data_IF_198334941024
#
_entry.id   IF_198334941024
#
_cell.length_a   1.000
_cell.length_b   1.000
_cell.length_c   1.000
_cell.angle_alpha   90.00
_cell.angle_beta   90.00
_cell.angle_gamma   90.00
#
_symmetry.space_group_name_H-M   'P 1'
#
loop_
_entity.id
_entity.type
_entity.pdbx_description
1 polymer ?
#
# COMPACT_ATOMS: atom_id res chain seq x y z
N UNK A 1 -8.01 16.94 21.58
CA UNK A 1 -8.31 16.96 20.18
C UNK A 1 -9.04 15.62 19.67
N UNK A 2 -10.19 15.22 18.54
CA UNK A 2 -10.20 13.98 17.86
C UNK A 2 -10.12 13.82 16.86
N UNK A 3 -9.28 12.74 16.52
CA UNK A 3 -8.80 12.23 15.33
C UNK A 3 -10.18 11.87 14.45
N UNK A 4 -10.93 11.60 15.14
CA UNK A 4 -12.30 11.45 14.33
C UNK A 4 -12.42 12.87 13.29
N UNK A 5 -13.04 13.61 14.09
CA UNK A 5 -12.45 15.12 13.25
C UNK A 5 -11.80 15.56 12.12
N UNK A 6 -10.51 15.14 12.32
CA UNK A 6 -9.45 15.67 11.52
C UNK A 6 -9.09 14.62 10.72
N UNK A 7 -9.40 13.27 10.63
CA UNK A 7 -10.04 12.29 9.56
C UNK A 7 -10.75 12.84 8.41
N UNK A 8 -11.92 13.26 9.23
CA UNK A 8 -13.26 14.49 8.55
C UNK A 8 -12.46 14.84 8.07
N UNK A 9 -12.03 16.02 7.91
CA UNK A 9 -11.46 17.14 7.51
C UNK A 9 -10.46 16.91 6.21
N UNK A 10 -9.59 16.02 6.65
CA UNK A 10 -8.01 15.84 5.76
C UNK A 10 -9.51 14.97 4.48
N UNK A 11 -10.24 13.85 4.48
CA UNK A 11 -10.87 13.72 3.57
C UNK A 11 -12.07 14.28 2.76
N UNK A 12 -12.63 15.48 3.67
CA UNK A 12 -13.14 16.55 2.53
C UNK A 12 -12.24 17.43 1.71
N UNK A 13 -10.46 17.20 2.33
CA UNK A 13 -9.61 18.19 1.32
C UNK A 13 -9.44 17.06 0.24
N UNK A 14 -9.45 15.82 0.24
CA UNK A 14 -8.83 14.82 -0.46
C UNK A 14 -10.22 15.07 -1.94
N UNK A 15 -11.17 14.73 -1.21
CA UNK A 15 -12.64 14.89 -2.39
C UNK A 15 -12.65 15.71 -2.87
N UNK A 16 -12.47 17.46 -2.55
CA UNK A 16 -12.47 18.58 -3.20
C UNK A 16 -11.27 19.05 -3.94
N UNK A 17 -10.26 18.80 -3.42
CA UNK A 17 -9.18 18.96 -4.12
C UNK A 17 -8.15 18.12 -5.21
N UNK A 18 -8.22 16.98 -4.68
CA UNK A 18 -8.22 15.83 -5.58
C UNK A 18 -8.56 15.12 -6.37
N UNK A 19 -8.71 15.62 -7.50
CA UNK A 19 -9.86 14.88 -8.39
C UNK A 19 -8.68 13.14 -9.45
N UNK A 20 -7.82 13.58 -9.03
CA UNK A 20 -6.64 12.68 -9.54
C UNK A 20 -7.20 10.99 -8.68
N UNK A 21 -7.76 11.01 -7.83
CA UNK A 21 -7.51 10.00 -7.04
C UNK A 21 -8.54 8.80 -7.49
N UNK A 22 -7.91 7.67 -7.72
CA UNK A 22 -9.30 6.41 -8.63
C UNK A 22 -8.94 5.59 -7.77
N UNK A 23 -9.85 4.46 -7.44
CA UNK A 23 -10.50 3.28 -7.04
C UNK A 23 -10.76 2.76 -7.97
N UNK A 24 -10.02 1.42 -8.35
CA UNK A 24 -9.82 0.42 -9.17
C UNK A 24 -11.33 -0.40 -9.21
N UNK A 25 -12.18 -0.84 -10.05
CA UNK A 25 -13.09 -1.70 -9.95
C UNK A 25 -13.00 -2.85 -8.91
N UNK A 26 -14.03 -3.43 -8.34
CA UNK A 26 -13.63 -4.33 -6.88
C UNK A 26 -13.11 -4.21 -5.72
N UNK A 27 -12.33 -2.82 -5.77
CA UNK A 27 -11.60 -2.20 -5.28
C UNK A 27 -12.40 -1.45 -4.05
N UNK A 28 -11.80 -1.47 -2.72
CA UNK A 28 -12.66 -0.18 -1.99
C UNK A 28 -11.64 0.71 -0.95
N UNK A 29 -11.68 1.66 -0.72
CA UNK A 29 -9.96 2.12 0.20
C UNK A 29 -10.59 2.29 1.80
N UNK A 30 -9.20 1.95 2.09
CA UNK A 30 -9.35 1.94 3.85
C UNK A 30 -8.42 2.77 4.02
N UNK A 31 -9.56 3.44 4.80
CA UNK A 31 -8.35 4.85 5.30
C UNK A 31 -7.61 4.83 6.41
N UNK A 32 -6.14 5.24 6.80
CA UNK A 32 -5.94 4.74 8.17
C UNK A 32 -4.85 5.96 8.17
N UNK A 33 -5.53 6.79 9.00
CA UNK A 33 -5.19 8.14 9.86
C UNK A 33 -3.80 7.66 10.99
N UNK A 34 -2.86 8.18 10.70
CA UNK A 34 -1.91 8.38 11.62
C UNK A 34 -1.11 9.54 12.94
N UNK A 35 -1.48 9.09 14.00
CA UNK A 35 -0.99 10.74 14.28
C UNK A 35 0.60 10.80 14.94
N UNK A 36 1.50 11.79 14.62
CA UNK A 36 2.75 12.14 14.50
C UNK A 36 3.08 13.38 15.15
N UNK A 37 4.15 13.75 15.62
CA UNK A 37 4.46 14.89 16.71
C UNK A 37 4.69 16.06 16.13
N UNK A 38 4.39 16.76 14.82
CA UNK A 38 3.88 18.00 14.11
C UNK A 38 3.24 17.23 13.06
N UNK A 39 2.72 16.39 12.38
CA UNK A 39 1.87 16.24 11.14
C UNK A 39 0.74 15.08 11.31
N UNK A 40 -0.36 15.24 10.57
CA UNK A 40 -1.26 13.85 10.46
C UNK A 40 -0.80 13.38 9.05
N UNK A 41 -0.93 11.67 9.08
CA UNK A 41 -0.54 11.14 7.82
C UNK A 41 -1.88 10.55 7.77
N UNK A 42 -2.46 10.27 6.43
CA UNK A 42 -3.85 9.10 6.13
C UNK A 42 -3.38 8.95 4.81
N UNK A 43 -3.17 7.23 4.72
CA UNK A 43 -3.01 6.37 4.22
C UNK A 43 -4.11 5.73 3.43
N UNK A 44 -4.89 5.88 2.30
CA UNK A 44 -5.53 5.66 1.33
C UNK A 44 -4.70 4.33 0.81
N UNK A 45 -5.19 3.24 1.38
CA UNK A 45 -4.91 1.85 0.92
C UNK A 45 -5.53 0.94 0.25
N UNK A 46 -5.46 -0.06 -0.95
CA UNK A 46 -6.51 -0.66 -1.38
C UNK A 46 -6.87 -1.63 -0.93
N UNK A 47 -8.13 -2.13 0.04
CA UNK A 47 -8.85 -3.65 -0.55
C UNK A 47 -9.75 -4.15 -1.25
N UNK A 48 -9.71 -5.20 -1.00
CA UNK A 48 -10.80 -6.37 -2.11
C UNK A 48 -11.51 -7.48 -1.27
N UNK A 49 -13.07 -7.82 -1.60
CA UNK A 49 -13.42 -8.67 -0.89
C UNK A 49 -13.16 -9.90 -2.16
N UNK A 50 -13.12 -9.45 -3.29
CA UNK A 50 -13.06 -10.71 -4.14
C UNK A 50 -11.64 -11.52 -3.73
N UNK A 51 -12.38 -13.02 -4.18
CA UNK A 51 -11.96 -14.63 -3.59
C UNK A 51 -10.58 -14.40 -4.52
N UNK A 52 -9.41 -14.81 -3.53
CA UNK A 52 -8.43 -15.45 -4.79
C UNK A 52 -7.74 -13.98 -5.15
N UNK A 53 -7.36 -13.05 -4.91
CA UNK A 53 -7.32 -11.94 -5.37
C UNK A 53 -6.39 -10.70 -4.00
N UNK A 54 -5.23 -10.20 -4.21
CA UNK A 54 -4.22 -9.60 -3.25
C UNK A 54 -4.30 -8.04 -4.03
N UNK A 55 -4.98 -7.00 -3.69
CA UNK A 55 -5.09 -5.57 -4.41
C UNK A 55 -3.78 -4.64 -4.16
N UNK A 56 -2.49 -5.04 -4.59
CA UNK A 56 -1.21 -4.14 -4.13
C UNK A 56 -1.97 -2.74 -5.56
N UNK A 57 -1.33 -2.03 -5.12
CA UNK A 57 -0.81 -0.80 -6.17
C UNK A 57 -1.76 -0.08 -5.39
N UNK A 58 -1.96 1.15 -6.54
CA UNK A 58 -3.00 2.60 -6.28
C UNK A 58 -3.09 2.91 -5.20
N UNK A 59 -2.36 3.40 -4.60
CA UNK A 59 -2.45 3.47 -3.05
C UNK A 59 -1.76 4.93 -2.78
N UNK A 60 -1.92 5.84 -1.68
CA UNK A 60 -1.83 6.77 -1.73
C UNK A 60 -1.75 7.77 -0.14
N UNK A 61 -0.72 8.48 0.27
CA UNK A 61 -0.51 9.42 1.35
C UNK A 61 -0.74 10.57 1.05
N UNK A 62 -1.56 11.14 2.20
CA UNK A 62 -1.82 12.68 2.49
C UNK A 62 -1.21 13.01 4.03
N UNK A 63 -0.28 13.96 3.74
CA UNK A 63 0.11 14.73 4.94
C UNK A 63 -0.15 15.71 5.52
N UNK A 64 -0.88 16.19 6.21
CA UNK A 64 -1.14 17.61 6.73
C UNK A 64 -0.50 17.91 7.87
N UNK A 65 -0.69 19.22 7.92
CA UNK A 65 -0.08 19.81 8.94
C UNK A 65 -0.72 19.95 10.70
N UNK A 66 -0.09 20.50 11.73
CA UNK A 66 -1.26 20.59 12.79
C UNK A 66 -2.61 21.83 12.71
N UNK A 67 -2.53 22.26 11.48
CA UNK A 67 -3.80 23.47 10.69
C UNK A 67 -5.10 22.17 10.44
N UNK A 68 -4.30 20.99 10.20
CA UNK A 68 -5.07 20.14 9.55
C UNK A 68 -5.41 20.21 8.04
N UNK A 69 -4.68 20.79 7.62
CA UNK A 69 -4.33 21.59 6.56
C UNK A 69 -3.09 20.46 5.44
N UNK A 70 -3.30 19.67 4.04
CA UNK A 70 -3.23 19.12 3.74
C UNK A 70 -1.80 19.81 2.93
N UNK A 71 -0.50 19.61 3.22
CA UNK A 71 0.59 20.46 2.85
C UNK A 71 1.39 19.58 1.96
N UNK A 72 1.10 18.28 1.69
CA UNK A 72 1.68 17.06 0.48
C UNK A 72 1.07 15.85 0.51
N UNK A 73 1.01 15.53 -0.79
CA UNK A 73 0.28 13.99 -1.04
C UNK A 73 1.73 13.09 -1.90
N UNK A 74 1.32 11.45 -1.68
CA UNK A 74 2.00 10.97 -2.66
C UNK A 74 1.54 10.06 -3.09
N UNK A 75 1.25 9.80 -4.34
CA UNK A 75 1.06 8.27 -5.16
C UNK A 75 2.03 7.41 -5.25
N UNK A 76 1.81 6.51 -4.28
CA UNK A 76 3.01 5.41 -4.18
C UNK A 76 3.16 4.87 -5.63
N UNK A 77 2.00 4.28 -6.01
CA UNK A 77 1.92 3.40 -7.41
C UNK A 77 0.99 3.72 -8.36
N UNK A 78 1.36 4.12 -9.54
CA UNK A 78 0.80 4.70 -10.69
C UNK A 78 -0.19 3.68 -11.62
N UNK A 79 -0.13 2.78 -11.12
CA UNK A 79 -0.48 1.41 -11.11
C UNK A 79 -1.28 0.21 -10.37
N UNK A 80 -2.40 -0.56 -10.91
CA UNK A 80 -2.65 -0.87 -10.02
C UNK A 80 -2.06 -2.33 -10.43
N UNK A 81 -1.83 -3.19 -9.44
CA UNK A 81 -1.14 -4.60 -9.76
C UNK A 81 -1.30 -5.78 -9.04
N UNK A 82 -3.22 -5.81 -9.27
CA UNK A 82 -3.61 -7.31 -8.20
C UNK A 82 -2.54 -8.25 -8.48
N UNK A 83 -2.55 -9.17 -7.50
CA UNK A 83 -2.10 -10.57 -7.53
C UNK A 83 -3.12 -11.51 -7.72
N UNK A 84 -3.11 -11.86 -8.43
CA UNK A 84 -4.30 -13.22 -8.59
C UNK A 84 -3.48 -14.64 -8.16
N UNK A 85 -4.39 -15.06 -7.22
CA UNK A 85 -4.27 -16.65 -6.28
C UNK A 85 -4.84 -17.75 -7.12
N UNK A 86 -3.56 -18.94 -7.40
CA UNK A 86 -4.64 -20.21 -8.06
C UNK A 86 -5.57 -20.42 -7.27
N UNK A 87 -6.87 -21.01 -7.81
CA UNK A 87 -7.74 -22.01 -6.79
C UNK A 87 -7.56 -23.36 -6.68
N UNK A 88 -6.19 -23.74 -7.10
CA UNK A 88 -5.99 -25.14 -7.14
C UNK A 88 -4.76 -25.42 -6.27
N UNK A 89 -4.63 -25.93 -5.07
CA UNK A 89 -3.35 -26.81 -4.39
C UNK A 89 -2.34 -27.17 -5.48
N UNK A 90 -2.61 -27.37 -6.31
CA UNK A 90 -1.37 -28.23 -7.17
C UNK A 90 -0.06 -26.95 -7.55
N UNK A 91 -0.45 -25.93 -7.53
CA UNK A 91 0.90 -24.61 -7.30
C UNK A 91 0.63 -23.72 -6.47
N UNK A 92 1.14 -24.54 -4.94
CA UNK A 92 1.91 -23.87 -3.76
C UNK A 92 2.08 -22.46 -3.96
N UNK A 93 1.84 -21.58 -4.23
CA UNK A 93 2.46 -20.22 -4.53
C UNK A 93 3.08 -19.81 -3.20
N UNK A 94 4.25 -20.04 -2.79
CA UNK A 94 4.99 -19.07 -1.69
C UNK A 94 5.15 -17.48 -1.57
N UNK A 95 5.19 -17.39 -3.01
CA UNK A 95 6.38 -15.64 -2.77
C UNK A 95 5.18 -15.00 -4.10
N UNK A 96 4.74 -13.42 -3.79
CA UNK A 96 4.37 -12.55 -4.34
C UNK A 96 5.43 -11.77 -5.01
N UNK A 97 5.31 -11.66 -6.32
CA UNK A 97 6.60 -10.68 -6.84
C UNK A 97 6.25 -9.46 -7.92
N UNK A 98 6.10 -8.19 -7.64
CA UNK A 98 6.06 -6.72 -8.79
C UNK A 98 7.53 -5.98 -8.64
N UNK A 99 7.90 -5.20 -9.27
CA UNK A 99 8.15 -4.18 -10.07
C UNK A 99 8.20 -2.98 -9.66
N UNK A 100 8.98 -2.12 -8.96
CA UNK A 100 8.60 -0.40 -8.84
C UNK A 100 9.29 -0.16 -10.17
N UNK A 101 8.69 1.54 -10.48
CA UNK A 101 9.27 2.14 -11.31
C UNK A 101 9.83 3.18 -10.84
N UNK A 102 11.14 3.98 -11.46
CA UNK A 102 11.74 4.97 -10.87
C UNK A 102 11.20 5.99 -9.76
N UNK A 103 9.93 6.70 -9.88
CA UNK A 103 8.97 7.12 -8.63
C UNK A 103 9.25 6.17 -7.44
N UNK A 104 9.15 5.12 -7.46
CA UNK A 104 8.66 4.46 -6.30
C UNK A 104 9.61 3.29 -5.68
N UNK A 105 11.13 3.86 -5.82
CA UNK A 105 12.46 3.40 -5.44
C UNK A 105 12.27 2.35 -4.51
N UNK A 106 11.75 2.32 -3.52
CA UNK A 106 11.93 1.38 -1.92
C UNK A 106 10.03 0.84 -2.38
N UNK A 107 10.36 -0.90 -1.42
CA UNK A 107 9.14 -1.47 -0.78
C UNK A 107 8.64 -0.34 -0.01
N UNK A 108 6.86 0.07 -0.19
CA UNK A 108 6.24 0.87 0.49
C UNK A 108 5.48 0.38 1.53
N UNK A 109 5.57 1.14 2.18
CA UNK A 109 4.61 0.86 4.07
C UNK A 109 3.34 0.21 3.09
N UNK A 110 2.40 0.61 1.76
CA UNK A 110 1.38 0.15 1.44
C UNK A 110 1.44 -1.40 1.13
N UNK A 111 2.55 -1.69 0.14
CA UNK A 111 2.38 -3.10 0.13
C UNK A 111 3.25 -3.91 1.06
N UNK A 112 3.98 -3.51 1.91
CA UNK A 112 3.84 -4.13 3.31
C UNK A 112 2.57 -4.30 4.25
N UNK A 113 1.93 -3.41 4.13
CA UNK A 113 0.25 -3.55 4.86
C UNK A 113 -0.86 -4.67 4.41
N UNK A 114 -0.55 -4.15 3.01
CA UNK A 114 -1.37 -5.14 2.12
C UNK A 114 -1.06 -6.49 2.30
N UNK A 115 0.79 -6.74 1.96
CA UNK A 115 0.54 -8.01 2.18
C UNK A 115 0.49 -8.76 3.56
N UNK A 116 0.69 -8.07 4.55
CA UNK A 116 0.29 -8.57 5.87
C UNK A 116 -0.93 -8.65 6.15
N UNK A 117 -1.74 -8.21 5.21
CA UNK A 117 -3.39 -8.40 5.62
C UNK A 117 -3.76 -9.73 4.86
N UNK A 118 -3.48 -9.72 3.46
CA UNK A 118 -3.89 -10.71 2.94
C UNK A 118 -2.89 -12.38 2.93
N UNK A 119 -1.78 -12.10 3.04
CA UNK A 119 -1.13 -13.24 3.05
C UNK A 119 -0.85 -14.49 3.79
N UNK A 120 -1.75 -14.26 4.86
CA UNK A 120 -2.14 -15.35 5.75
C UNK A 120 -3.11 -15.84 5.61
N UNK A 121 -4.33 -15.47 4.82
CA UNK A 121 -5.64 -16.04 3.88
C UNK A 121 -4.83 -17.23 2.51
N UNK A 122 -3.82 -16.74 1.81
CA UNK A 122 -3.44 -18.15 1.43
C UNK A 122 -2.12 -18.74 1.07
N UNK A 123 -1.93 -18.51 2.83
CA UNK A 123 -0.61 -19.17 3.00
C UNK A 123 0.75 -18.75 2.30
N UNK A 124 0.75 -16.91 2.49
CA UNK A 124 2.05 -16.57 1.23
C UNK A 124 3.44 -16.45 2.53
N UNK A 125 4.51 -16.55 2.91
CA UNK A 125 5.20 -16.29 3.98
C UNK A 125 6.61 -14.98 3.54
N UNK A 126 6.64 -15.07 2.06
CA UNK A 126 7.51 -13.24 1.45
C UNK A 126 6.67 -12.80 0.41
N UNK A 127 7.39 -11.62 0.49
CA UNK A 127 6.73 -10.92 -0.82
C UNK A 127 7.84 -10.07 -1.02
N UNK A 128 8.15 -9.82 -2.05
CA UNK A 128 9.59 -9.62 -3.16
C UNK A 128 8.86 -8.02 -4.23
N UNK A 129 9.73 -7.33 -4.01
CA UNK A 129 9.54 -6.04 -4.65
C UNK A 129 11.06 -5.89 -5.44
N UNK A 130 11.24 -5.93 -6.76
CA UNK A 130 12.01 -5.25 -7.62
C UNK A 130 12.37 -3.78 -7.86
N UNK A 131 13.16 -2.78 -7.52
CA UNK A 131 13.58 -1.72 -7.32
C UNK A 131 14.48 -1.59 -8.50
N UNK A 132 13.80 -1.72 -10.13
CA UNK A 132 14.81 -0.81 -11.46
C UNK A 132 15.77 0.22 -11.09
N UNK A 133 15.57 1.43 -10.04
CA UNK A 133 16.40 1.74 -10.29
C UNK A 133 17.40 1.86 -9.93
N UNK A 134 17.39 0.88 -8.26
CA UNK A 134 18.06 0.37 -7.07
C UNK A 134 19.53 -0.39 -7.68
N UNK A 135 18.33 -1.42 -9.07
CA UNK A 135 19.00 -3.18 -9.26
C UNK A 135 18.93 -3.75 -8.12
N UNK A 136 18.27 -3.55 -7.09
CA UNK A 136 17.45 -3.96 -5.94
C UNK A 136 16.58 -4.60 -5.66
N UNK A 137 16.52 -5.81 -5.31
CA UNK A 137 15.57 -6.65 -4.73
C UNK A 137 15.25 -6.80 -2.56
N UNK A 138 14.04 -6.29 -2.63
CA UNK A 138 13.43 -6.23 -1.55
C UNK A 138 12.94 -7.30 -1.18
N UNK A 139 12.63 -7.84 -0.08
CA UNK A 139 12.28 -9.34 0.32
C UNK A 139 11.34 -9.06 1.78
N UNK A 140 10.22 -8.66 1.92
CA UNK A 140 9.71 -8.85 3.13
C UNK A 140 9.41 -10.47 3.37
N UNK A 141 9.49 -10.89 4.65
CA UNK A 141 9.39 -11.93 5.27
C UNK A 141 8.19 -11.66 6.47
N UNK A 142 7.44 -12.61 6.31
CA UNK A 142 5.87 -12.36 7.27
C UNK A 142 6.51 -13.08 9.15
N UNK A 143 7.06 -13.84 8.46
CA UNK A 143 7.94 -15.06 9.83
C UNK A 143 8.72 -13.72 10.94
N UNK A 144 9.53 -13.06 10.33
CA UNK A 144 10.65 -12.54 10.85
C UNK A 144 9.81 -10.52 11.05
N UNK A 145 8.74 -10.42 10.58
CA UNK A 145 8.38 -8.72 10.11
C UNK A 145 9.48 -8.17 9.78
N UNK A 146 10.74 -8.36 8.79
CA UNK A 146 11.86 -8.03 7.93
C UNK A 146 11.87 -8.08 7.06
N UNK A 147 12.79 -6.65 5.90
CA UNK A 147 12.93 -6.73 5.07
C UNK A 147 14.63 -7.09 4.42
N UNK A 148 14.94 -8.01 3.78
CA UNK A 148 15.88 -8.37 3.01
C UNK A 148 16.44 -7.65 1.91
N UNK A 149 17.48 -7.44 1.69
CA UNK A 149 18.13 -6.40 0.79
C UNK A 149 19.00 -7.14 -0.27
N UNK A 150 18.86 -7.45 -1.46
CA UNK A 150 19.84 -8.29 -2.37
C UNK A 150 19.86 -7.01 -3.51
N UNK A 151 21.51 -6.83 -3.82
CA UNK A 151 22.06 -5.79 -4.99
C UNK A 151 21.49 -6.89 -5.98
N UNK A 152 21.97 -6.28 -7.12
CA UNK A 152 21.58 -7.45 -8.62
C UNK A 152 22.62 -6.56 -9.41
#
# INVERSE_FOLDING_TARGET
>A
MNLWNIKNKILNQIFTQHKDITIPEGCSPNLVLLEGEAQYRLYLILGTSQENRIPLGNDYLFVADQEEKISHWQKFHNTFIPIDIPKTDEQKISSAMHSHVKTTTYITATDICTFRLYAPLYGLDHFKVYSSALKTVFEYRLSDNRIFITDL
#
